data_IF_569263978567
#
_entry.id   IF_569263978567
#
_cell.length_a   1.000
_cell.length_b   1.000
_cell.length_c   1.000
_cell.angle_alpha   90.00
_cell.angle_beta   90.00
_cell.angle_gamma   90.00
#
_symmetry.space_group_name_H-M   'P 1'
#
loop_
_entity.id
_entity.type
_entity.pdbx_description
1 polymer ?
#
# COMPACT_ATOMS: atom_id res chain seq x y z
N UNK A 1 -64.06 5.16 8.45
CA UNK A 1 -63.17 6.15 9.07
C UNK A 1 -62.26 6.67 7.69
N UNK A 2 -62.42 7.83 7.31
CA UNK A 2 -61.77 8.61 6.43
C UNK A 2 -60.19 9.37 6.37
N UNK A 3 -59.48 8.21 5.55
CA UNK A 3 -58.34 8.65 6.27
C UNK A 3 -57.58 9.63 5.50
N UNK A 4 -57.66 11.10 5.95
CA UNK A 4 -56.20 12.01 5.67
C UNK A 4 -55.26 11.55 4.84
N UNK A 5 -55.16 11.80 3.72
CA UNK A 5 -53.82 11.73 2.97
C UNK A 5 -53.44 13.03 1.99
N UNK A 6 -52.49 13.55 3.65
CA UNK A 6 -51.61 14.44 3.13
C UNK A 6 -50.67 14.00 2.16
N UNK A 7 -50.90 15.13 0.99
CA UNK A 7 -49.44 14.56 -0.15
C UNK A 7 -48.87 15.85 0.53
N UNK A 8 -47.40 15.08 -0.01
CA UNK A 8 -46.35 16.21 -0.22
C UNK A 8 -46.56 16.92 -1.10
N UNK A 9 -46.20 18.50 -0.89
CA UNK A 9 -46.03 19.55 -2.19
C UNK A 9 -44.54 19.88 -2.72
N UNK A 10 -44.76 20.35 -3.47
CA UNK A 10 -43.69 20.22 -4.82
C UNK A 10 -42.63 21.27 -4.32
N UNK A 11 -43.32 22.26 -3.59
CA UNK A 11 -42.54 22.94 -3.10
C UNK A 11 -41.31 22.58 -1.95
N UNK A 12 -42.38 22.03 -1.08
CA UNK A 12 -41.00 21.29 -0.03
C UNK A 12 -40.27 20.37 -0.92
N UNK A 13 -40.46 19.57 -1.50
CA UNK A 13 -39.47 18.60 -2.47
C UNK A 13 -38.36 19.48 -3.25
N UNK A 14 -38.65 20.71 -3.45
CA UNK A 14 -37.63 21.48 -4.05
C UNK A 14 -37.08 22.47 -3.42
N UNK A 15 -37.12 22.77 -2.22
CA UNK A 15 -36.67 23.67 -1.26
C UNK A 15 -35.48 22.40 -0.69
N UNK A 16 -35.87 20.92 -0.24
CA UNK A 16 -34.73 19.86 0.02
C UNK A 16 -34.09 20.28 -0.74
N UNK A 17 -34.06 19.69 -2.19
CA UNK A 17 -32.68 19.56 -3.23
C UNK A 17 -31.98 20.75 -3.49
N UNK A 18 -32.44 21.96 -3.27
CA UNK A 18 -31.72 23.05 -3.67
C UNK A 18 -30.60 23.76 -2.01
N UNK A 19 -30.93 23.01 -1.06
CA UNK A 19 -30.35 23.43 0.14
C UNK A 19 -29.76 21.78 0.32
N UNK A 20 -29.47 20.57 -0.27
CA UNK A 20 -28.75 19.18 -0.83
C UNK A 20 -27.62 20.01 -1.72
N UNK A 21 -28.21 19.99 -2.79
CA UNK A 21 -26.96 21.10 -3.84
C UNK A 21 -26.29 22.01 -3.31
N UNK A 22 -26.54 23.04 -2.38
CA UNK A 22 -25.38 24.00 -2.16
C UNK A 22 -24.63 22.96 -0.96
N UNK A 23 -24.81 21.84 0.07
CA UNK A 23 -23.91 21.90 0.55
C UNK A 23 -23.21 20.74 -0.19
N UNK A 24 -23.46 19.64 -1.20
CA UNK A 24 -22.35 18.65 -2.11
C UNK A 24 -21.49 19.81 -2.61
N UNK A 25 -21.81 20.77 -3.26
CA UNK A 25 -21.14 21.88 -3.93
C UNK A 25 -19.73 22.10 -2.97
N UNK A 26 -19.95 22.53 -1.54
CA UNK A 26 -18.86 22.69 -1.25
C UNK A 26 -18.25 21.71 -0.64
N UNK A 27 -18.76 20.41 -0.43
CA UNK A 27 -18.50 18.98 0.46
C UNK A 27 -17.41 18.13 -0.98
N UNK A 28 -17.69 18.47 -2.15
CA UNK A 28 -17.30 17.49 -2.74
C UNK A 28 -15.77 17.69 -2.86
N UNK A 29 -15.48 19.05 -2.83
CA UNK A 29 -13.42 19.40 -2.79
C UNK A 29 -12.71 18.70 -1.39
N UNK A 30 -13.34 18.77 -0.76
CA UNK A 30 -13.03 18.77 0.63
C UNK A 30 -12.96 16.66 0.54
N UNK A 31 -13.82 16.28 0.56
CA UNK A 31 -14.12 14.63 0.58
C UNK A 31 -12.99 14.25 -0.98
N UNK A 32 -12.77 14.59 -1.68
CA UNK A 32 -11.82 14.55 -2.70
C UNK A 32 -10.65 14.59 -2.00
N UNK A 33 -10.12 15.48 -0.96
CA UNK A 33 -8.44 15.70 -0.88
C UNK A 33 -8.75 14.39 0.75
N UNK A 34 -10.01 14.64 1.20
CA UNK A 34 -9.74 13.62 2.21
C UNK A 34 -9.56 11.97 1.74
N UNK A 35 -10.38 11.59 0.85
CA UNK A 35 -10.04 10.58 -0.46
C UNK A 35 -8.73 10.19 -0.48
N UNK A 36 -8.26 10.81 -1.20
CA UNK A 36 -6.84 11.09 -1.70
C UNK A 36 -5.46 10.73 -0.50
N UNK A 37 -5.77 11.24 0.67
CA UNK A 37 -4.99 11.58 1.84
C UNK A 37 -4.96 9.78 2.13
N UNK A 38 -6.16 9.35 2.54
CA UNK A 38 -7.14 8.17 2.82
C UNK A 38 -6.15 7.03 2.24
N UNK A 39 -6.43 7.23 0.56
CA UNK A 39 -5.56 6.65 -0.28
C UNK A 39 -4.24 6.36 -0.34
N UNK A 40 -3.45 7.50 0.32
CA UNK A 40 -2.19 7.38 0.51
C UNK A 40 -1.56 6.56 1.29
N UNK A 41 -2.26 6.71 2.06
CA UNK A 41 -2.39 6.35 4.18
C UNK A 41 -2.33 5.01 3.90
N UNK A 42 -3.70 4.55 3.50
CA UNK A 42 -3.99 2.93 3.05
C UNK A 42 -2.34 2.45 2.27
N UNK A 43 -1.73 3.22 1.22
CA UNK A 43 -0.70 2.77 0.42
C UNK A 43 0.29 2.57 1.75
N UNK A 44 0.77 3.45 2.35
CA UNK A 44 1.92 3.20 3.46
C UNK A 44 1.30 2.33 4.35
N UNK A 45 0.52 1.98 4.82
CA UNK A 45 0.57 1.00 5.60
C UNK A 45 0.43 -0.45 4.86
N UNK A 46 0.27 -0.40 3.44
CA UNK A 46 0.82 -1.73 2.68
C UNK A 46 1.79 -2.09 2.81
N UNK A 47 2.83 -1.28 2.25
CA UNK A 47 4.23 -0.77 2.66
C UNK A 47 4.80 -1.31 3.82
N UNK A 48 4.39 -1.03 5.14
CA UNK A 48 4.86 -1.25 6.14
C UNK A 48 4.49 -2.93 6.45
N UNK A 49 2.58 -3.11 5.92
CA UNK A 49 2.84 -4.64 6.07
C UNK A 49 3.96 -5.44 4.94
N UNK A 50 4.36 -4.89 4.18
CA UNK A 50 5.34 -5.77 3.25
C UNK A 50 6.26 -5.88 3.87
N UNK A 51 7.54 -4.62 4.36
CA UNK A 51 8.56 -4.44 5.23
C UNK A 51 8.44 -5.56 6.41
N UNK A 52 7.05 -6.40 7.45
CA UNK A 52 6.81 -7.06 8.16
C UNK A 52 7.02 -8.37 7.69
N UNK A 53 6.35 -8.19 6.60
CA UNK A 53 6.44 -9.80 5.83
C UNK A 53 7.57 -10.21 5.33
N UNK A 54 8.61 -9.10 4.84
CA UNK A 54 9.76 -9.64 4.71
C UNK A 54 10.63 -9.71 5.56
N UNK A 55 10.56 -9.25 6.55
CA UNK A 55 11.53 -9.21 7.98
C UNK A 55 10.62 -10.67 8.42
N UNK A 56 9.37 -11.03 8.45
CA UNK A 56 8.89 -12.52 9.16
C UNK A 56 9.73 -13.73 8.42
N UNK A 57 10.08 -13.38 6.44
CA UNK A 57 10.20 -14.26 6.35
C UNK A 57 11.47 -14.38 6.36
N UNK A 58 12.22 -13.46 6.01
CA UNK A 58 14.02 -13.62 6.50
C UNK A 58 14.65 -14.00 7.97
N UNK A 59 13.81 -14.02 8.89
CA UNK A 59 13.60 -14.37 10.25
C UNK A 59 13.73 -15.77 10.23
N UNK A 60 12.01 -16.25 9.43
CA UNK A 60 12.24 -17.86 9.55
C UNK A 60 13.15 -18.63 8.50
N UNK A 61 13.76 -17.73 7.26
CA UNK A 61 14.55 -18.37 6.77
C UNK A 61 15.97 -18.27 7.46
N UNK A 62 16.50 -17.93 8.13
CA UNK A 62 17.45 -17.46 9.24
C UNK A 62 17.63 -18.92 9.74
N UNK A 63 16.45 -19.66 10.51
CA UNK A 63 16.54 -20.69 11.03
C UNK A 63 17.01 -21.68 10.17
N UNK A 64 16.24 -22.12 9.36
CA UNK A 64 16.54 -23.03 7.84
C UNK A 64 18.18 -23.38 7.01
N UNK A 65 18.05 -22.06 6.94
CA UNK A 65 19.09 -22.10 5.72
C UNK A 65 19.84 -20.81 6.16
N UNK A 66 21.12 -20.72 5.78
CA UNK A 66 22.37 -19.53 6.14
C UNK A 66 21.81 -19.00 4.51
N UNK A 67 21.40 -17.60 4.94
CA UNK A 67 21.10 -16.56 4.17
C UNK A 67 22.14 -15.49 4.21
N UNK A 68 22.74 -15.71 2.89
CA UNK A 68 23.94 -14.50 2.72
C UNK A 68 23.61 -12.95 2.18
N UNK A 69 23.93 -12.27 3.14
CA UNK A 69 23.95 -10.76 3.01
C UNK A 69 24.71 -9.96 1.96
N UNK A 70 24.20 -8.83 1.81
CA UNK A 70 23.04 -8.44 1.78
C UNK A 70 21.85 -8.77 0.57
N UNK A 71 20.52 -9.35 1.38
CA UNK A 71 19.25 -9.95 0.33
C UNK A 71 18.30 -8.83 -0.29
N UNK A 72 18.06 -9.76 -1.62
CA UNK A 72 17.06 -8.31 -2.02
C UNK A 72 15.93 -9.37 -2.30
N UNK A 73 14.55 -8.60 -1.52
CA UNK A 73 13.51 -8.93 -2.55
C UNK A 73 12.89 -8.31 -3.50
N UNK A 74 12.79 -8.85 -4.85
CA UNK A 74 11.90 -8.28 -5.60
C UNK A 74 10.75 -8.49 -6.09
N UNK A 75 9.26 -7.20 -6.35
CA UNK A 75 8.29 -7.45 -6.63
C UNK A 75 7.84 -7.49 -7.70
N UNK A 76 8.68 -6.94 -8.52
CA UNK A 76 8.56 -6.72 -10.18
C UNK A 76 8.46 -7.18 -11.21
N UNK A 77 8.94 -9.06 -10.79
CA UNK A 77 8.63 -9.96 -12.21
C UNK A 77 7.91 -10.86 -11.36
N UNK A 78 6.46 -11.28 -12.23
CA UNK A 78 6.07 -12.37 -12.42
C UNK A 78 7.36 -13.14 -13.55
N UNK A 79 8.22 -13.90 -13.22
CA UNK A 79 8.57 -14.33 -14.70
C UNK A 79 9.44 -15.77 -13.82
N UNK A 80 8.75 -17.32 -14.81
CA UNK A 80 9.35 -18.47 -14.93
C UNK A 80 10.64 -18.34 -14.80
N UNK A 81 11.38 -19.27 -14.61
CA UNK A 81 12.39 -19.28 -14.04
C UNK A 81 13.60 -18.29 -13.86
N UNK A 82 13.77 -17.82 -12.30
CA UNK A 82 14.99 -17.30 -12.03
C UNK A 82 15.64 -18.25 -11.02
N UNK A 83 17.51 -17.99 -11.22
CA UNK A 83 17.50 -18.80 -10.21
C UNK A 83 18.43 -17.38 -9.29
N UNK A 84 17.72 -18.14 -8.16
CA UNK A 84 18.72 -17.37 -6.98
C UNK A 84 17.26 -16.17 -6.62
N UNK A 85 17.04 -16.55 -5.49
CA UNK A 85 15.62 -16.19 -4.49
C UNK A 85 14.46 -15.51 -5.20
N UNK A 86 14.23 -15.34 -6.66
CA UNK A 86 12.72 -14.72 -7.33
C UNK A 86 12.30 -15.93 -8.09
N UNK A 87 10.46 -15.78 -7.06
CA UNK A 87 9.59 -16.27 -7.25
C UNK A 87 8.96 -16.89 -7.94
N UNK A 88 9.03 -18.42 -7.12
CA UNK A 88 7.81 -19.21 -8.23
C UNK A 88 6.36 -19.19 -7.89
N UNK A 89 5.61 -18.91 -9.09
CA UNK A 89 3.97 -18.43 -8.95
C UNK A 89 3.54 -17.70 -7.88
N UNK A 90 3.81 -16.38 -8.15
CA UNK A 90 2.52 -15.37 -7.46
C UNK A 90 3.42 -15.01 -5.80
N UNK A 91 4.14 -15.37 -5.44
CA UNK A 91 4.62 -15.48 -4.45
C UNK A 91 6.19 -15.13 -4.17
N UNK A 92 6.81 -14.30 -3.45
CA UNK A 92 7.74 -13.49 -3.34
C UNK A 92 8.53 -14.68 -1.94
N UNK A 93 9.60 -14.85 -2.26
CA UNK A 93 10.63 -15.59 -1.22
C UNK A 93 11.97 -14.67 -0.66
N UNK A 94 12.38 -15.41 0.48
CA UNK A 94 13.28 -15.70 0.90
C UNK A 94 14.02 -16.76 1.50
N UNK A 95 14.86 -17.08 0.68
CA UNK A 95 15.98 -18.46 1.15
C UNK A 95 14.51 -19.20 0.78
N UNK A 96 13.29 -19.88 0.25
CA UNK A 96 12.26 -21.11 0.38
C UNK A 96 11.60 -20.55 1.18
N UNK A 97 10.93 -19.48 1.82
CA UNK A 97 10.08 -19.02 2.61
C UNK A 97 9.06 -18.23 2.11
N UNK A 98 7.95 -18.03 2.55
CA UNK A 98 7.19 -17.57 1.82
C UNK A 98 6.86 -15.93 2.23
N UNK A 99 6.87 -14.90 1.55
CA UNK A 99 6.41 -13.67 1.79
C UNK A 99 5.40 -13.63 2.24
N UNK A 100 4.16 -13.91 3.34
CA UNK A 100 3.10 -13.45 3.34
C UNK A 100 2.97 -12.34 4.22
N UNK A 101 1.84 -11.34 3.24
CA UNK A 101 1.53 -10.16 3.89
C UNK A 101 0.13 -10.43 4.33
N UNK A 102 -0.38 -9.65 5.43
CA UNK A 102 -1.84 -10.00 5.63
C UNK A 102 -2.48 -8.84 4.78
N UNK A 103 -1.94 -7.98 3.67
CA UNK A 103 -2.72 -7.12 2.81
C UNK A 103 -2.48 -7.44 1.46
N UNK A 104 -2.61 -6.39 0.63
CA UNK A 104 -2.07 -6.36 -0.89
C UNK A 104 -0.83 -6.39 -0.98
N UNK A 105 -0.19 -7.33 -1.88
CA UNK A 105 1.44 -7.34 -2.10
C UNK A 105 1.68 -6.10 -3.03
N UNK A 106 2.80 -5.55 -3.18
CA UNK A 106 3.40 -4.78 -3.91
C UNK A 106 3.37 -5.50 -5.16
N UNK A 107 3.27 -4.75 -6.44
CA UNK A 107 2.92 -4.76 -8.20
C UNK A 107 4.21 -4.64 -8.76
N UNK A 108 5.30 -3.80 -7.51
CA UNK A 108 6.75 -3.73 -8.08
C UNK A 108 7.56 -2.98 -7.03
N UNK A 109 8.73 -2.53 -7.18
CA UNK A 109 9.70 -2.03 -6.37
C UNK A 109 10.37 -3.54 -5.83
N UNK A 110 11.38 -2.94 -4.96
CA UNK A 110 12.26 -3.97 -4.23
C UNK A 110 12.47 -3.57 -2.44
N UNK A 111 13.01 -4.03 -2.22
CA UNK A 111 13.34 -4.20 -0.18
C UNK A 111 14.27 -5.48 -0.17
N UNK A 112 15.07 -3.98 0.86
CA UNK A 112 16.85 -5.01 0.59
C UNK A 112 17.22 -5.06 2.05
N UNK A 113 17.63 -6.44 2.66
CA UNK A 113 17.90 -6.19 3.50
C UNK A 113 19.86 -6.13 3.87
N UNK A 114 20.04 -5.17 4.77
CA UNK A 114 21.43 -5.20 4.88
C UNK A 114 22.45 -6.27 5.50
N UNK A 115 23.71 -5.67 5.56
CA UNK A 115 24.70 -6.58 6.24
C UNK A 115 24.42 -6.93 8.04
N UNK A 116 23.43 -5.75 8.26
CA UNK A 116 23.10 -5.68 9.76
C UNK A 116 21.70 -6.33 10.08
N UNK A 117 21.03 -6.66 8.77
CA UNK A 117 19.78 -7.20 8.79
C UNK A 117 18.37 -5.89 9.08
N UNK A 118 18.92 -4.99 8.24
CA UNK A 118 18.01 -3.71 8.73
C UNK A 118 17.18 -4.26 7.31
N UNK A 119 16.33 -3.76 7.18
CA UNK A 119 14.93 -3.73 5.91
C UNK A 119 14.68 -2.58 5.65
N UNK A 120 14.81 -1.96 4.70
CA UNK A 120 14.57 -1.16 3.60
C UNK A 120 14.12 -0.93 2.50
N UNK A 121 13.06 0.12 1.76
CA UNK A 121 12.87 0.11 0.90
C UNK A 121 13.94 0.42 -0.28
N UNK A 122 13.91 -0.13 -1.53
CA UNK A 122 15.56 0.16 -2.32
C UNK A 122 15.09 1.93 -3.40
N UNK A 123 14.43 2.64 -2.40
CA UNK A 123 13.60 3.82 -3.27
C UNK A 123 14.03 4.85 -2.51
N UNK A 124 14.93 5.87 -3.02
CA UNK A 124 14.79 6.95 -2.33
C UNK A 124 13.40 7.95 -2.60
N UNK A 125 13.41 9.25 -2.04
CA UNK A 125 12.61 10.42 -2.58
C UNK A 125 12.99 10.83 -3.92
N UNK A 126 14.25 10.98 -4.27
CA UNK A 126 14.33 11.20 -5.86
C UNK A 126 14.28 10.42 -6.38
N UNK A 127 13.99 9.01 -6.16
CA UNK A 127 13.64 7.91 -7.10
C UNK A 127 12.62 7.55 -6.83
N UNK A 128 11.41 8.29 -6.19
CA UNK A 128 10.61 7.28 -5.82
C UNK A 128 9.98 5.89 -6.35
N UNK A 129 9.98 6.35 -7.95
CA UNK A 129 9.49 5.43 -9.02
C UNK A 129 9.46 4.07 -8.87
N UNK A 130 11.23 3.97 -8.40
CA UNK A 130 11.39 2.83 -8.26
C UNK A 130 11.12 1.97 -7.12
N UNK A 131 10.33 2.92 -6.12
CA UNK A 131 9.91 2.41 -4.88
C UNK A 131 8.31 1.31 -4.78
N UNK A 132 8.19 0.59 -3.47
CA UNK A 132 7.36 -0.41 -3.81
C UNK A 132 5.22 0.44 -4.39
N UNK A 133 5.24 -0.66 -5.06
CA UNK A 133 3.82 0.01 -6.10
C UNK A 133 2.64 -0.13 -5.46
N UNK A 134 1.95 0.30 -5.34
CA UNK A 134 0.46 -0.15 -4.79
C UNK A 134 -0.61 0.27 -5.32
N UNK A 135 -1.13 0.12 -6.61
CA UNK A 135 -2.20 0.85 -7.73
C UNK A 135 -0.94 2.19 -8.10
N UNK A 136 -1.55 3.31 -8.23
CA UNK A 136 -0.50 4.22 -8.38
C UNK A 136 0.09 5.26 -7.11
N UNK A 137 0.03 4.44 -6.49
CA UNK A 137 1.39 4.96 -5.49
C UNK A 137 2.47 4.41 -5.52
N UNK A 138 3.82 5.04 -5.06
CA UNK A 138 5.34 4.58 -5.15
C UNK A 138 5.49 4.82 -3.85
N UNK A 139 5.46 3.70 -2.77
CA UNK A 139 6.36 4.31 -1.26
C UNK A 139 7.61 3.56 -1.44
N UNK A 140 8.46 4.94 -0.79
CA UNK A 140 9.95 4.20 -0.88
C UNK A 140 10.11 5.10 0.82
N UNK A 141 11.59 4.97 1.23
CA UNK A 141 12.14 5.25 2.23
C UNK A 141 12.38 6.90 2.55
N UNK A 142 11.95 7.82 3.93
CA UNK A 142 12.58 8.85 3.97
C UNK A 142 13.58 8.76 4.33
N UNK A 143 14.31 7.54 4.86
CA UNK A 143 15.86 7.97 5.64
C UNK A 143 16.09 6.42 5.55
N UNK A 144 17.84 6.66 5.61
CA UNK A 144 18.67 5.44 6.04
C UNK A 144 18.50 5.73 7.50
N UNK A 145 18.05 5.90 8.47
CA UNK A 145 17.97 5.79 9.96
C UNK A 145 16.61 4.49 10.28
N UNK A 146 17.09 3.69 11.35
CA UNK A 146 16.72 2.98 12.18
C UNK A 146 14.61 2.96 12.43
N UNK A 147 14.15 3.88 12.03
CA UNK A 147 12.75 4.54 12.01
C UNK A 147 11.91 4.13 10.89
N UNK A 148 12.44 3.46 9.90
CA UNK A 148 11.72 3.14 8.44
C UNK A 148 10.80 3.75 8.15
N UNK A 149 10.93 5.33 7.93
CA UNK A 149 9.85 5.91 7.94
C UNK A 149 9.20 5.99 6.20
N UNK A 150 7.78 5.50 6.28
CA UNK A 150 7.71 5.62 4.64
C UNK A 150 6.63 6.92 3.58
N UNK A 151 7.10 7.05 2.81
CA UNK A 151 6.18 7.95 2.41
C UNK A 151 5.80 7.46 1.05
N UNK A 152 4.93 7.70 0.82
CA UNK A 152 4.02 7.51 -0.95
C UNK A 152 4.07 8.85 -1.50
N UNK A 153 4.00 8.53 -2.77
CA UNK A 153 4.06 9.23 -3.84
C UNK A 153 2.88 8.76 -5.22
N UNK A 154 2.25 9.81 -5.91
CA UNK A 154 1.52 9.33 -6.81
C UNK A 154 1.99 9.37 -8.58
#
# INVERSE_FOLDING_TARGET
>A
MMQNRKGFTLIELLAVIVILAIIALITTPTILNVMENSRRDAAKDKAYGTIKAVQLAYTQAQVSYEVNMPYTVDFSSKRDGASDGSTEKGFTYVEGQEVQASGEMPTAGQVLIDNDGQIYIKATESNYKSGLKFGNYYCYDLGANKNHEVACKR
#
